data_IF_330805386668
#
_entry.id   IF_330805386668
#
_cell.length_a   1.000
_cell.length_b   1.000
_cell.length_c   1.000
_cell.angle_alpha   90.00
_cell.angle_beta   90.00
_cell.angle_gamma   90.00
#
_symmetry.space_group_name_H-M   'P 1'
#
loop_
_entity.id
_entity.type
_entity.pdbx_description
1 polymer ?
#
# COMPACT_ATOMS: atom_id res chain seq x y z
N UNK A 1 -10.42 6.00 4.10
CA UNK A 1 -11.74 5.50 3.27
C UNK A 1 -11.48 4.92 1.91
N UNK A 2 -10.42 5.46 1.41
CA UNK A 2 -10.06 5.75 0.07
C UNK A 2 -9.43 4.41 -0.33
N UNK A 3 -8.37 4.03 0.46
CA UNK A 3 -7.80 2.58 0.64
C UNK A 3 -8.76 0.85 0.73
N UNK A 4 -9.74 1.34 1.11
CA UNK A 4 -10.93 0.51 1.89
C UNK A 4 -11.21 -0.13 0.56
N UNK A 5 -11.63 1.22 -0.07
CA UNK A 5 -12.64 1.23 -1.45
C UNK A 5 -12.27 0.20 -2.53
N UNK A 6 -10.38 0.53 -2.60
CA UNK A 6 -9.43 0.04 -3.62
C UNK A 6 -8.96 -1.38 -3.17
N UNK A 7 -9.29 -1.55 -1.91
CA UNK A 7 -9.38 -3.03 -1.95
C UNK A 7 -10.45 -4.25 -2.27
N UNK A 8 -11.89 -3.31 -1.67
CA UNK A 8 -12.95 -4.48 -2.13
C UNK A 8 -13.16 -4.28 -3.31
N UNK A 9 -12.61 -3.21 -4.33
CA UNK A 9 -12.66 -3.33 -5.61
C UNK A 9 -11.61 -4.15 -6.31
N UNK A 10 -10.86 -5.18 -5.59
CA UNK A 10 -9.74 -5.97 -5.95
C UNK A 10 -10.54 -7.48 -6.04
N UNK A 11 -11.35 -7.81 -4.91
CA UNK A 11 -12.12 -8.99 -3.98
C UNK A 11 -12.90 -9.17 -5.65
N UNK A 12 -13.45 -8.44 -6.86
CA UNK A 12 -14.06 -8.75 -7.90
C UNK A 12 -14.03 -8.13 -8.79
N UNK A 13 -12.81 -7.68 -9.73
CA UNK A 13 -12.13 -7.07 -10.58
C UNK A 13 -10.13 -7.51 -10.13
N UNK A 14 -9.72 -7.20 -11.71
CA UNK A 14 -8.57 -7.56 -11.43
C UNK A 14 -7.45 -6.17 -11.18
N UNK A 15 -6.63 -6.41 -10.51
CA UNK A 15 -5.62 -4.82 -10.06
C UNK A 15 -5.76 -4.06 -11.53
N UNK A 16 -5.79 -3.12 -11.29
CA UNK A 16 -5.63 -1.41 -11.75
C UNK A 16 -4.54 -0.68 -11.27
N UNK A 17 -3.82 0.23 -12.11
CA UNK A 17 -2.99 1.21 -11.80
C UNK A 17 -3.28 2.12 -10.72
N UNK A 18 -4.15 2.75 -11.18
CA UNK A 18 -4.74 3.95 -10.20
C UNK A 18 -5.34 2.86 -8.57
N UNK A 19 -5.82 1.72 -8.47
CA UNK A 19 -6.49 1.44 -7.31
C UNK A 19 -5.11 0.81 -6.29
N UNK A 20 -3.78 -0.18 -7.56
CA UNK A 20 -2.93 -0.15 -6.85
C UNK A 20 -2.24 0.70 -6.43
N UNK A 21 -2.34 1.74 -6.93
CA UNK A 21 -0.96 2.96 -6.51
C UNK A 21 -1.97 3.64 -5.11
N UNK A 22 -3.47 3.59 -5.47
CA UNK A 22 -3.77 3.96 -3.65
C UNK A 22 -3.95 3.16 -3.33
N UNK A 23 -3.78 1.96 -2.52
CA UNK A 23 -3.39 0.88 -1.80
C UNK A 23 -1.65 1.40 -1.60
N UNK A 24 -0.57 1.46 -2.92
CA UNK A 24 0.50 1.19 -2.17
C UNK A 24 1.38 2.85 -1.66
N UNK A 25 0.22 3.97 -1.80
CA UNK A 25 0.43 4.90 -0.90
C UNK A 25 -0.06 5.12 0.23
N UNK A 26 -0.79 4.31 0.35
CA UNK A 26 -1.64 4.53 1.82
C UNK A 26 -0.72 3.07 2.53
N UNK A 27 -0.31 2.04 2.30
CA UNK A 27 0.70 1.09 2.58
C UNK A 27 2.01 2.09 3.20
N UNK A 28 2.81 2.62 2.00
CA UNK A 28 3.97 3.68 2.12
C UNK A 28 4.07 4.21 3.19
N UNK A 29 2.94 5.53 2.96
CA UNK A 29 2.75 6.17 4.37
C UNK A 29 2.79 5.44 5.44
N UNK A 30 2.24 4.43 5.78
CA UNK A 30 2.59 4.21 6.99
C UNK A 30 3.71 3.15 7.35
N UNK A 31 4.11 2.53 6.33
CA UNK A 31 5.38 1.93 6.56
C UNK A 31 6.16 3.29 7.17
N UNK A 32 6.47 4.73 6.37
CA UNK A 32 7.32 5.32 6.74
C UNK A 32 6.73 6.22 8.03
N UNK A 33 6.03 6.34 8.13
CA UNK A 33 5.22 7.03 9.72
C UNK A 33 6.01 5.75 10.76
N UNK A 34 5.36 4.91 10.42
CA UNK A 34 5.75 3.81 11.54
C UNK A 34 7.68 3.63 11.63
N UNK A 35 8.06 3.74 10.18
CA UNK A 35 9.41 3.13 10.18
C UNK A 35 10.38 4.21 11.01
N UNK A 36 9.68 5.31 11.12
CA UNK A 36 10.37 7.10 11.98
C UNK A 36 10.21 7.40 13.60
N UNK A 37 8.53 6.82 13.68
CA UNK A 37 7.92 6.42 14.74
C UNK A 37 8.19 5.32 16.08
N UNK A 38 8.00 4.28 15.17
CA UNK A 38 8.33 3.23 16.86
C UNK A 38 9.78 2.40 16.41
N UNK A 39 9.83 1.64 17.22
CA UNK A 39 10.82 0.71 17.66
C UNK A 39 11.13 0.05 16.05
N UNK A 40 10.18 -0.56 15.84
CA UNK A 40 10.31 -1.44 14.71
C UNK A 40 8.80 -1.23 13.80
N UNK A 41 9.09 -1.36 12.64
CA UNK A 41 8.11 -1.05 11.83
C UNK A 41 6.75 -2.48 11.62
N UNK A 42 5.95 -2.07 12.09
CA UNK A 42 4.56 -3.49 11.88
C UNK A 42 4.98 -4.67 10.73
N UNK A 43 5.00 -5.94 11.66
CA UNK A 43 5.24 -6.76 10.42
C UNK A 43 4.34 -6.80 9.25
N UNK A 44 3.15 -6.72 9.44
CA UNK A 44 2.04 -7.17 8.34
C UNK A 44 2.23 -6.29 7.02
N UNK A 45 2.58 -4.56 7.00
CA UNK A 45 3.22 -3.74 6.27
C UNK A 45 4.22 -4.45 5.06
N UNK A 46 5.13 -5.05 5.31
CA UNK A 46 6.65 -5.60 4.96
C UNK A 46 5.72 -6.40 3.79
N UNK A 47 4.86 -7.42 3.92
CA UNK A 47 4.61 -8.26 3.11
C UNK A 47 3.45 -7.31 1.36
N UNK A 48 2.73 -6.66 2.47
CA UNK A 48 2.01 -5.56 1.72
C UNK A 48 2.63 -4.76 0.74
N UNK A 49 3.58 -4.02 0.96
CA UNK A 49 4.44 -3.15 0.55
C UNK A 49 5.05 -4.09 -0.85
N UNK A 50 5.42 -4.82 -0.44
CA UNK A 50 6.22 -5.62 -1.49
C UNK A 50 5.00 -6.03 -2.47
N UNK A 51 4.08 -6.67 -2.19
CA UNK A 51 3.15 -7.31 -2.87
C UNK A 51 2.50 -6.09 -4.16
N UNK A 52 2.83 -4.57 -3.50
CA UNK A 52 1.64 -3.48 -4.09
C UNK A 52 2.79 -2.88 -5.35
N UNK A 53 3.92 -3.20 -5.03
CA UNK A 53 5.51 -2.70 -5.58
C UNK A 53 5.41 -3.39 -6.91
N UNK A 54 5.58 -4.92 -6.29
CA UNK A 54 5.68 -5.66 -8.00
C UNK A 54 4.58 -5.81 -8.56
N UNK A 55 3.24 -4.73 -8.07
CA UNK A 55 2.17 -4.94 -8.97
C UNK A 55 2.23 -3.51 -9.87
N UNK A 56 2.44 -2.38 -9.32
CA UNK A 56 2.79 -1.06 -9.89
C UNK A 56 4.13 -1.58 -11.38
N UNK A 57 5.12 -2.36 -10.63
CA UNK A 57 5.68 -2.60 -11.84
C UNK A 57 5.30 -3.63 -12.81
N UNK A 58 4.58 -4.34 -12.39
CA UNK A 58 4.21 -5.05 -13.22
C UNK A 58 3.05 -4.53 -14.73
N UNK A 59 2.27 -3.61 -14.09
CA UNK A 59 1.28 -2.70 -14.69
C UNK A 59 1.70 -1.54 -15.03
N UNK A 60 2.65 -1.08 -14.74
CA UNK A 60 3.45 -0.11 -15.57
C UNK A 60 4.49 -0.44 -17.06
N UNK A 61 4.08 -1.68 -17.08
CA UNK A 61 4.87 -2.67 -18.57
C UNK A 61 6.35 -2.78 -18.10
N UNK A 62 6.94 -2.49 -17.07
CA UNK A 62 8.40 -2.99 -16.37
C UNK A 62 8.39 -4.68 -16.72
N UNK A 63 7.88 -5.29 -17.61
CA UNK A 63 8.31 -6.76 -18.00
C UNK A 63 7.50 -7.88 -17.40
N UNK A 64 7.21 -7.49 -16.16
CA UNK A 64 5.96 -8.33 -15.10
C UNK A 64 4.80 -8.79 -15.98
N UNK A 65 3.95 -9.62 -15.74
CA UNK A 65 2.41 -9.57 -16.89
C UNK A 65 1.66 -9.01 -15.23
N UNK A 66 0.77 -8.26 -15.31
CA UNK A 66 -0.22 -7.82 -14.21
C UNK A 66 -1.34 -8.93 -13.89
N UNK A 67 -1.32 -8.92 -12.90
CA UNK A 67 -2.84 -9.95 -12.55
C UNK A 67 -3.62 -9.89 -13.28
N UNK A 68 -4.25 -10.56 -14.34
CA UNK A 68 -5.38 -10.24 -14.56
C UNK A 68 -6.56 -11.31 -14.46
N UNK A 69 -6.75 -11.51 -13.61
CA UNK A 69 -7.70 -12.19 -12.71
C UNK A 69 -7.95 -11.35 -10.95
N UNK A 70 -9.13 -11.76 -10.69
CA UNK A 70 -9.35 -11.56 -9.06
C UNK A 70 -8.59 -12.12 -7.96
N UNK A 71 -8.24 -11.47 -7.20
CA UNK A 71 -7.17 -11.64 -6.32
C UNK A 71 -7.53 -12.98 -5.80
N UNK A 72 -6.31 -14.40 -5.43
CA UNK A 72 -6.51 -15.17 -4.51
C UNK A 72 -6.88 -15.21 -3.20
N UNK A 73 -7.57 -16.02 -2.49
CA UNK A 73 -7.55 -15.60 -1.02
C UNK A 73 -6.44 -15.46 -0.18
N UNK A 74 -4.81 -15.70 -0.22
CA UNK A 74 -3.90 -15.55 0.03
C UNK A 74 -2.64 -14.05 0.16
N UNK A 75 -3.40 -14.06 -1.51
CA UNK A 75 -3.08 -12.14 -1.70
C UNK A 75 -4.07 -11.69 -1.00
N UNK A 76 -4.97 -11.35 -0.91
CA UNK A 76 -6.50 -10.63 -0.53
C UNK A 76 -6.10 -10.47 1.30
N UNK A 77 -5.95 -11.74 1.60
CA UNK A 77 -5.42 -11.79 2.82
C UNK A 77 -4.49 -11.14 3.47
N UNK A 78 -3.10 -11.07 2.85
CA UNK A 78 -1.90 -10.42 3.07
C UNK A 78 -2.41 -8.59 2.84
N UNK A 79 -3.26 -8.21 1.75
CA UNK A 79 -3.72 -6.74 1.65
C UNK A 79 -4.36 -6.12 2.69
N UNK A 80 -5.61 -7.17 3.12
CA UNK A 80 -6.51 -7.24 3.87
C UNK A 80 -5.67 -6.58 5.55
N UNK A 81 -4.78 -7.49 5.74
CA UNK A 81 -3.63 -7.24 6.83
C UNK A 81 -2.85 -6.38 6.81
N UNK A 82 -2.32 -6.02 5.54
CA UNK A 82 -1.17 -4.54 5.86
C UNK A 82 -2.69 -2.84 5.55
N UNK A 83 -3.58 -3.36 5.24
CA UNK A 83 -4.23 -2.16 5.23
C UNK A 83 -4.88 -2.03 6.85
N UNK A 84 -5.39 -3.11 7.13
CA UNK A 84 -5.61 -2.57 8.65
C UNK A 84 -4.58 -2.18 9.49
N UNK A 85 -3.43 -3.46 9.12
CA UNK A 85 -1.98 -3.13 10.01
C UNK A 85 -1.61 -1.09 10.00
N UNK A 86 -1.91 -0.51 8.33
CA UNK A 86 -1.80 0.75 8.54
C UNK A 86 -2.84 1.63 9.15
N UNK A 87 -4.25 0.99 9.17
CA UNK A 87 -5.27 1.76 9.68
C UNK A 87 -4.75 2.47 11.45
N UNK A 88 -4.12 1.15 12.25
CA UNK A 88 -3.34 0.73 13.53
C UNK A 88 -2.47 2.13 13.62
N UNK A 89 -1.99 1.80 12.70
CA UNK A 89 -0.79 2.80 12.43
C UNK A 89 -0.87 4.20 12.11
N UNK A 90 -2.12 4.75 10.97
CA UNK A 90 -2.69 5.59 11.07
C UNK A 90 -3.50 7.04 12.28
N UNK A 91 -3.38 6.14 13.38
CA UNK A 91 -4.61 5.87 14.72
C UNK A 91 -3.29 6.69 15.67
N UNK A 92 -2.13 5.98 15.57
CA UNK A 92 -0.68 6.09 16.71
C UNK A 92 0.03 7.52 16.32
N UNK A 93 -0.05 7.27 15.09
CA UNK A 93 1.08 8.52 14.73
C UNK A 93 0.85 10.20 14.92
N UNK A 94 2.03 10.61 15.76
CA UNK A 94 1.66 12.22 15.24
C UNK A 94 1.57 12.59 14.22
N UNK A 95 0.82 13.91 13.91
CA UNK A 95 0.45 14.45 13.17
C UNK A 95 1.49 15.05 12.23
N UNK A 96 2.64 15.42 12.69
CA UNK A 96 3.73 16.18 11.92
C UNK A 96 4.19 14.91 11.35
N UNK A 97 4.51 13.61 11.77
CA UNK A 97 5.14 12.61 11.68
C UNK A 97 4.49 12.17 10.35
N UNK A 98 3.01 12.26 10.38
CA UNK A 98 2.06 11.62 9.36
C UNK A 98 1.87 12.75 8.11
N UNK A 99 2.33 13.83 8.05
CA UNK A 99 2.42 14.77 7.18
C UNK A 99 3.94 14.69 6.54
N UNK A 100 4.66 14.66 7.43
CA UNK A 100 6.37 14.50 6.45
C UNK A 100 6.13 13.10 6.09
N UNK A 101 5.57 12.13 6.40
CA UNK A 101 5.46 10.57 5.43
C UNK A 101 4.24 10.82 4.41
N UNK A 102 3.27 11.59 4.22
CA UNK A 102 2.66 11.63 2.83
C UNK A 102 3.70 12.66 2.02
N UNK A 103 4.18 13.14 2.54
CA UNK A 103 5.01 14.86 1.49
C UNK A 103 6.11 13.46 0.95
N UNK A 104 6.98 12.95 2.00
CA UNK A 104 8.08 11.90 1.31
C UNK A 104 7.54 10.71 0.26
N UNK A 105 6.12 10.26 0.15
CA UNK A 105 5.37 9.46 -0.74
C UNK A 105 4.95 10.38 -1.81
N UNK A 106 4.53 11.70 -1.74
CA UNK A 106 4.38 12.46 -3.18
C UNK A 106 5.92 12.55 -3.49
N UNK A 107 6.92 12.93 -2.83
CA UNK A 107 7.87 13.30 -3.50
C UNK A 107 8.38 12.08 -4.76
N UNK A 108 8.39 10.43 -3.80
CA UNK A 108 8.77 9.69 -4.82
C UNK A 108 7.58 9.39 -6.21
N UNK A 109 6.12 10.11 -6.04
CA UNK A 109 5.21 9.83 -7.37
C UNK A 109 5.69 10.96 -8.06
N UNK A 110 6.39 12.02 -7.57
CA UNK A 110 6.61 13.31 -8.99
C UNK A 110 8.17 13.44 -9.13
N UNK A 111 8.78 12.31 -9.26
CA UNK A 111 9.84 11.98 -9.81
C UNK A 111 9.25 11.02 -11.61
N UNK A 112 8.43 11.89 -12.05
CA UNK A 112 7.76 11.40 -13.50
C UNK A 112 8.92 12.19 -14.45
#
# INVERSE_FOLDING_TARGET
MRAHLALSYLQTSPPDFPRVLELACYVESAWLGASRHFQSPPKALAPARALLTDWLQALEGNGMAAPESVLDPATWQVLSQGVLCADGVWSRLPTPVLAEAMASVRELLAVE
#
